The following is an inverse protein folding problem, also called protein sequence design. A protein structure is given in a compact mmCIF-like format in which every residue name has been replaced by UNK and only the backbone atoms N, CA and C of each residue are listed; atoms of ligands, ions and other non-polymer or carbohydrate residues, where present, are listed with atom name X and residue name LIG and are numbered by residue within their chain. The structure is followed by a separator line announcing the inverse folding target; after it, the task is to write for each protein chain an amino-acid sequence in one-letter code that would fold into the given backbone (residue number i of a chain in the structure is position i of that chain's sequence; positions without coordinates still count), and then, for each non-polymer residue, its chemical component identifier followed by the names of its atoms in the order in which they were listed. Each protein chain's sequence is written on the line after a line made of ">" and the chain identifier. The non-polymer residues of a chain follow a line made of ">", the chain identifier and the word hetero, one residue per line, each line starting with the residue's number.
data_IF_671218858637
#
_entry.id   IF_671218858637
#
_cell.length_a   1.000
_cell.length_b   1.000
_cell.length_c   1.000
_cell.angle_alpha   90.00
_cell.angle_beta   90.00
_cell.angle_gamma   90.00
#
_symmetry.space_group_name_H-M   'P 1'
#
loop_
_entity.id
_entity.type
_entity.pdbx_description
1 polymer ?
#
# COMPACT_ATOMS: atom_id res chain seq x y z
N UNK A 1 44.48 -48.92 6.35
CA UNK A 1 44.18 -48.20 7.05
C UNK A 1 44.22 -46.66 6.74
N UNK A 2 45.05 -46.03 6.44
CA UNK A 2 45.45 -44.80 6.12
C UNK A 2 44.33 -44.24 5.05
N UNK A 3 43.45 -45.45 4.12
CA UNK A 3 42.27 -44.32 3.32
C UNK A 3 41.12 -44.34 4.16
N UNK A 4 40.80 -44.90 4.96
CA UNK A 4 39.78 -44.98 5.94
C UNK A 4 39.71 -44.10 7.00
N UNK A 5 40.92 -43.31 7.37
CA UNK A 5 41.64 -41.88 7.98
C UNK A 5 40.94 -41.07 7.08
N UNK A 6 41.62 -40.49 5.96
CA UNK A 6 41.10 -39.78 5.04
C UNK A 6 39.86 -39.18 4.43
N UNK A 7 38.89 -40.73 4.85
CA UNK A 7 37.46 -40.46 3.88
C UNK A 7 36.61 -40.56 5.55
N UNK A 8 37.58 -40.84 6.84
CA UNK A 8 36.34 -39.76 7.62
C UNK A 8 36.89 -38.29 8.37
N UNK A 9 38.11 -38.07 8.01
CA UNK A 9 38.56 -36.15 7.88
C UNK A 9 37.33 -35.43 7.12
N UNK A 10 37.06 -36.18 6.00
CA UNK A 10 36.36 -35.61 4.84
C UNK A 10 35.02 -35.60 5.14
N UNK A 11 34.58 -36.13 5.94
CA UNK A 11 33.04 -36.43 6.61
C UNK A 11 32.93 -35.12 7.79
N UNK A 12 34.04 -35.14 8.11
CA UNK A 12 34.04 -33.84 9.68
C UNK A 12 33.97 -32.44 8.78
N UNK A 13 33.59 -32.34 7.75
CA UNK A 13 33.68 -30.46 6.82
C UNK A 13 32.46 -30.29 7.05
N UNK A 14 31.91 -29.59 8.49
CA UNK A 14 30.59 -28.68 8.15
C UNK A 14 30.41 -28.21 7.16
N UNK A 15 29.43 -28.45 6.14
CA UNK A 15 28.93 -27.94 5.65
C UNK A 15 28.64 -26.36 5.87
N UNK A 16 29.06 -25.38 5.28
CA UNK A 16 28.63 -23.68 5.59
C UNK A 16 27.60 -23.55 5.65
N UNK A 17 26.49 -23.80 6.59
CA UNK A 17 25.33 -23.67 6.37
C UNK A 17 25.32 -21.71 6.07
N UNK A 18 25.25 -21.49 4.61
CA UNK A 18 24.41 -20.42 4.28
C UNK A 18 24.16 -19.39 5.16
N UNK A 19 24.89 -18.23 5.26
CA UNK A 19 23.97 -16.80 5.73
C UNK A 19 23.38 -17.02 6.56
N UNK A 20 22.83 -16.68 7.67
CA UNK A 20 22.25 -16.79 8.78
C UNK A 20 20.94 -16.34 8.49
N UNK A 21 19.43 -16.50 7.94
CA UNK A 21 18.39 -15.72 7.94
C UNK A 21 18.13 -15.21 9.22
N UNK A 22 17.86 -13.69 9.06
CA UNK A 22 17.53 -12.63 10.13
C UNK A 22 16.20 -13.53 10.99
N UNK A 23 16.28 -13.55 12.35
CA UNK A 23 15.67 -14.47 13.03
C UNK A 23 14.10 -14.37 12.66
N UNK A 24 13.50 -15.50 12.27
CA UNK A 24 12.29 -15.98 11.76
C UNK A 24 11.22 -14.57 11.54
N UNK A 25 11.90 -13.87 10.01
CA UNK A 25 10.79 -12.82 9.78
C UNK A 25 9.54 -13.11 9.50
N UNK A 26 8.43 -12.35 10.21
CA UNK A 26 7.02 -13.16 9.82
C UNK A 26 6.39 -12.94 8.61
N UNK A 27 5.95 -14.07 8.53
CA UNK A 27 5.64 -14.54 7.22
C UNK A 27 4.61 -13.82 6.36
N UNK A 28 3.77 -13.28 6.91
CA UNK A 28 2.75 -12.06 6.56
C UNK A 28 4.14 -10.79 6.11
N UNK A 29 4.81 -10.76 7.05
CA UNK A 29 5.78 -9.61 6.52
C UNK A 29 6.42 -9.89 5.28
N UNK A 30 7.17 -11.25 4.62
CA UNK A 30 7.32 -11.24 3.77
C UNK A 30 6.59 -11.83 2.62
N UNK A 31 5.47 -12.23 2.56
CA UNK A 31 4.29 -11.84 1.58
C UNK A 31 3.79 -10.54 1.62
N UNK A 32 3.84 -9.50 2.35
CA UNK A 32 3.48 -8.15 2.13
C UNK A 32 4.86 -7.62 1.38
N UNK A 33 5.86 -7.97 1.80
CA UNK A 33 7.10 -7.16 0.56
C UNK A 33 6.73 -7.55 -1.03
N UNK A 34 6.30 -8.89 -1.03
CA UNK A 34 6.62 -9.34 -2.12
C UNK A 34 5.32 -8.88 -3.34
N UNK A 35 4.18 -8.35 -2.41
CA UNK A 35 3.25 -8.12 -2.88
C UNK A 35 3.67 -6.23 -3.08
N UNK A 36 3.94 -5.95 -2.47
CA UNK A 36 4.58 -4.35 -2.47
C UNK A 36 5.73 -4.33 -3.80
N UNK A 37 6.62 -5.14 -3.60
CA UNK A 37 7.88 -5.30 -5.18
C UNK A 37 6.53 -5.67 -6.41
N UNK A 38 5.31 -6.08 -5.98
CA UNK A 38 4.94 -6.12 -7.37
C UNK A 38 3.90 -5.27 -7.81
N UNK A 39 3.66 -4.68 -7.00
CA UNK A 39 2.98 -3.45 -7.56
C UNK A 39 3.70 -2.25 -7.38
N UNK A 40 5.17 -2.25 -7.54
CA UNK A 40 6.35 -1.56 -7.69
C UNK A 40 5.96 -0.36 -6.43
N UNK A 41 6.54 -0.56 -5.32
CA UNK A 41 6.80 0.21 -4.15
C UNK A 41 8.08 -0.52 -3.56
N UNK A 42 9.54 -0.30 -4.85
CA UNK A 42 10.66 -0.94 -4.26
C UNK A 42 11.25 -0.11 -3.45
N UNK A 43 11.34 1.38 -3.22
CA UNK A 43 11.90 1.99 -2.48
C UNK A 43 11.37 1.58 -1.18
N UNK A 44 10.33 1.71 -0.72
CA UNK A 44 9.26 1.75 0.11
C UNK A 44 9.80 0.04 0.93
N UNK A 45 10.00 -0.76 0.27
CA UNK A 45 10.48 -2.14 0.53
C UNK A 45 12.19 -1.85 1.21
N UNK A 46 12.86 -1.28 0.18
CA UNK A 46 14.04 -0.81 0.52
C UNK A 46 14.32 -0.60 2.25
N UNK A 47 13.29 0.31 2.70
CA UNK A 47 13.32 1.17 3.94
C UNK A 47 12.89 0.03 4.72
N UNK A 48 11.84 -0.91 4.54
CA UNK A 48 11.44 -1.62 5.58
C UNK A 48 12.31 -2.80 5.29
N UNK A 49 13.54 -3.19 4.62
CA UNK A 49 14.63 -3.94 5.42
C UNK A 49 15.62 -3.65 5.75
N UNK A 50 15.80 -1.71 5.92
CA UNK A 50 16.92 -1.41 6.22
C UNK A 50 16.30 -0.74 8.00
N UNK A 51 15.27 -0.89 7.59
CA UNK A 51 15.02 -1.23 9.36
C UNK A 51 15.51 -1.90 10.24
N UNK A 52 15.55 -2.01 11.56
CA UNK A 52 16.01 -2.60 12.46
C UNK A 52 14.43 -3.32 12.82
N UNK A 53 14.58 -4.37 13.49
CA UNK A 53 13.36 -5.10 13.51
C UNK A 53 12.53 -4.64 14.91
N UNK A 54 11.27 -4.61 14.28
CA UNK A 54 10.20 -3.57 15.61
C UNK A 54 9.18 -4.32 14.85
N UNK A 55 8.33 -4.79 16.20
CA UNK A 55 7.02 -5.67 15.79
C UNK A 55 5.88 -4.69 15.72
N UNK A 56 6.52 -3.55 15.63
CA UNK A 56 4.74 -2.34 15.11
C UNK A 56 5.04 -2.41 13.79
N UNK A 57 5.95 -2.54 13.02
CA UNK A 57 5.90 -2.71 11.58
C UNK A 57 5.71 -4.63 11.28
N UNK A 58 6.08 -5.35 11.78
CA UNK A 58 6.10 -6.39 11.61
C UNK A 58 4.45 -7.17 11.75
N UNK A 59 3.51 -6.81 12.50
CA UNK A 59 2.67 -6.88 13.17
C UNK A 59 1.93 -6.62 13.01
N UNK A 60 0.12 -6.50 12.64
CA UNK A 60 -0.90 -5.44 13.12
C UNK A 60 -1.12 -4.57 12.74
N UNK A 61 -0.27 -4.12 11.17
CA UNK A 61 -0.09 -3.12 10.82
C UNK A 61 -0.36 -2.62 9.40
N UNK A 62 -1.01 -1.56 9.21
CA UNK A 62 -1.00 -1.07 7.86
C UNK A 62 -0.33 0.08 7.25
N UNK A 63 0.66 -0.39 6.20
CA UNK A 63 1.69 0.87 5.34
C UNK A 63 0.63 1.85 4.70
N UNK A 64 1.12 2.50 5.15
CA UNK A 64 0.73 3.95 3.98
C UNK A 64 2.18 4.06 3.13
N UNK A 65 2.28 4.03 1.83
CA UNK A 65 3.40 3.83 0.63
C UNK A 65 3.14 4.75 -0.03
N UNK A 66 4.27 5.70 0.25
CA UNK A 66 4.30 6.50 -1.01
C UNK A 66 5.31 5.99 -1.79
N UNK A 67 4.71 6.18 -3.61
CA UNK A 67 5.72 5.19 -4.69
C UNK A 67 6.80 5.68 -4.84
N UNK A 68 7.76 5.34 -5.14
CA UNK A 68 9.16 5.05 -5.92
C UNK A 68 9.62 6.85 -5.54
N UNK A 69 8.70 7.51 -7.12
CA UNK A 69 8.82 8.84 -7.66
C UNK A 69 9.23 9.59 -6.23
N UNK A 70 8.21 9.65 -5.49
CA UNK A 70 8.15 10.66 -4.11
C UNK A 70 9.51 10.50 -3.39
N UNK A 71 9.77 9.15 -2.85
CA UNK A 71 10.61 8.81 -2.37
C UNK A 71 12.09 8.55 -2.90
N UNK A 72 12.33 9.40 -4.10
CA UNK A 72 13.77 9.89 -4.72
C UNK A 72 13.69 11.46 -4.13
N UNK A 73 12.97 11.96 -3.76
CA UNK A 73 13.09 13.38 -3.85
C UNK A 73 13.37 13.90 -2.09
N UNK A 74 12.98 12.71 -1.05
CA UNK A 74 13.22 13.17 0.46
C UNK A 74 14.42 12.56 0.21
N UNK A 75 15.22 13.48 1.34
CA UNK A 75 16.27 13.14 2.55
C UNK A 75 15.95 12.68 3.91
N UNK A 76 16.03 11.13 3.87
CA UNK A 76 16.21 10.76 4.67
C UNK A 76 17.35 10.33 5.89
N UNK A 77 17.69 11.36 7.08
CA UNK A 77 18.39 10.90 7.93
C UNK A 77 18.95 9.69 8.36
N UNK A 78 20.16 9.68 8.27
CA UNK A 78 20.51 8.11 8.95
C UNK A 78 19.81 8.22 10.22
N UNK A 79 19.46 6.84 10.79
CA UNK A 79 18.73 6.46 12.00
C UNK A 79 17.51 7.08 12.10
N UNK A 80 17.12 8.06 10.82
CA UNK A 80 15.12 7.98 11.07
C UNK A 80 14.33 7.43 10.39
N UNK A 81 14.90 6.14 9.73
CA UNK A 81 13.81 5.31 8.33
C UNK A 81 13.00 4.58 9.73
N UNK A 82 13.29 4.14 10.57
CA UNK A 82 12.19 3.37 11.53
C UNK A 82 11.33 4.75 12.21
N UNK A 83 11.36 5.64 12.28
CA UNK A 83 10.38 6.89 12.66
C UNK A 83 9.65 7.34 11.20
N UNK A 84 10.70 6.99 9.86
CA UNK A 84 9.71 7.51 9.21
C UNK A 84 8.30 6.26 8.56
N UNK A 85 9.08 5.21 8.68
CA UNK A 85 8.21 4.07 8.64
C UNK A 85 6.77 3.90 9.85
N UNK A 86 6.91 4.20 10.27
CA UNK A 86 6.14 4.34 11.98
C UNK A 86 5.38 5.64 11.39
N UNK A 87 5.72 6.50 11.59
CA UNK A 87 4.57 7.80 10.51
C UNK A 87 3.97 7.57 9.38
N UNK A 88 4.65 6.98 9.18
CA UNK A 88 3.52 5.74 7.47
C UNK A 88 3.02 4.50 7.53
N UNK A 89 2.37 4.23 8.87
CA UNK A 89 2.06 3.15 9.15
C UNK A 89 0.81 3.07 10.12
N UNK A 90 -0.16 2.59 10.40
CA UNK A 90 -1.40 2.48 11.35
C UNK A 90 -1.49 0.88 12.28
N UNK A 91 -1.18 1.72 13.29
CA UNK A 91 -1.66 -0.12 14.03
C UNK A 91 -2.74 -1.19 14.06
N UNK A 92 -3.23 -1.36 12.92
CA UNK A 92 -3.89 -2.38 13.17
C UNK A 92 -4.09 -2.32 10.71
N UNK A 93 -4.48 -3.31 11.31
CA UNK A 93 -4.37 -4.17 9.44
C UNK A 93 -5.75 -3.78 8.90
N UNK A 94 -5.86 -2.49 8.19
CA UNK A 94 -7.08 -2.37 7.85
C UNK A 94 -6.88 -2.22 5.81
N UNK A 95 -8.34 -2.90 5.41
CA UNK A 95 -8.45 -3.16 4.38
C UNK A 95 -9.07 -1.37 4.13
N UNK A 96 -9.26 -1.34 2.69
CA UNK A 96 -9.77 -0.16 2.45
C UNK A 96 -11.05 0.15 2.42
N UNK A 97 -11.72 -1.27 2.30
CA UNK A 97 -13.50 -1.26 3.07
C UNK A 97 -13.44 -0.61 4.52
N UNK A 98 -12.83 -1.55 5.46
CA UNK A 98 -12.93 -0.24 6.69
C UNK A 98 -12.39 0.79 7.25
N UNK A 99 -11.25 0.98 6.39
CA UNK A 99 -10.85 2.72 6.23
C UNK A 99 -12.06 3.75 5.21
N UNK A 100 -12.99 3.20 4.52
CA UNK A 100 -13.91 3.97 4.20
C UNK A 100 -14.97 4.33 5.05
N UNK A 101 -14.87 3.08 6.29
CA UNK A 101 -15.96 3.20 7.17
C UNK A 101 -15.56 4.72 8.38
N UNK A 102 -14.47 4.83 8.42
CA UNK A 102 -14.20 6.37 9.11
C UNK A 102 -15.11 7.36 8.44
N UNK A 103 -15.80 8.15 9.34
CA UNK A 103 -15.77 9.39 9.35
C UNK A 103 -14.99 10.34 8.67
N UNK A 104 -15.35 11.86 7.86
CA UNK A 104 -14.37 12.70 7.40
C UNK A 104 -14.16 13.30 9.17
N UNK A 105 -13.12 14.14 9.12
CA UNK A 105 -12.94 14.52 10.63
C UNK A 105 -12.39 13.33 11.65
N UNK A 106 -12.16 11.56 11.48
CA UNK A 106 -11.88 10.89 12.53
C UNK A 106 -10.39 11.49 12.26
N UNK A 107 -9.83 10.59 13.60
CA UNK A 107 -8.49 11.04 13.57
C UNK A 107 -7.80 9.86 14.30
N UNK A 108 -6.83 8.86 13.87
CA UNK A 108 -6.95 7.75 14.32
C UNK A 108 -5.20 7.81 14.45
N UNK A 109 -4.45 7.00 15.53
CA UNK A 109 -3.16 6.79 15.70
C UNK A 109 -2.47 6.43 14.47
N UNK A 110 -1.16 6.84 14.08
CA UNK A 110 -0.06 6.10 13.53
C UNK A 110 0.80 5.24 14.31
N UNK A 111 1.69 4.46 14.18
CA UNK A 111 2.84 3.52 15.01
C UNK A 111 3.87 4.40 15.38
N UNK A 112 3.77 5.44 14.76
CA UNK A 112 4.96 6.57 15.52
C UNK A 112 4.03 7.13 16.58
N UNK A 113 4.51 7.15 17.79
CA UNK A 113 4.36 7.68 19.09
C UNK A 113 3.39 8.75 19.24
N UNK A 114 2.61 9.29 19.83
CA UNK A 114 1.82 10.87 19.79
C UNK A 114 2.04 11.19 18.22
N UNK A 115 1.83 10.58 17.06
CA UNK A 115 1.69 11.05 15.95
C UNK A 115 0.03 10.52 15.69
N UNK A 116 -0.74 11.70 14.79
CA UNK A 116 -2.38 11.23 14.99
C UNK A 116 -2.36 11.17 13.44
N UNK A 117 -3.04 10.71 12.72
CA UNK A 117 -3.34 10.46 11.12
C UNK A 117 -4.98 11.39 11.16
N UNK A 118 -5.39 12.61 10.45
CA UNK A 118 -6.73 13.07 10.55
C UNK A 118 -7.48 12.15 8.66
N UNK A 119 -8.49 12.08 9.11
CA UNK A 119 -9.03 11.41 8.13
C UNK A 119 -10.10 12.12 7.00
N UNK A 120 -9.97 12.73 6.13
CA UNK A 120 -11.30 13.00 5.41
C UNK A 120 -11.44 12.13 3.74
N UNK A 121 -12.71 12.33 3.78
CA UNK A 121 -13.63 11.16 3.12
C UNK A 121 -14.59 11.63 2.80
N UNK A 122 -14.11 12.25 1.09
CA UNK A 122 -14.96 12.64 0.10
C UNK A 122 -15.71 12.05 -0.65
N UNK A 123 -15.94 11.10 -0.26
CA UNK A 123 -16.30 9.48 -1.18
C UNK A 123 -15.58 8.57 -2.26
N UNK A 124 -16.01 8.16 -2.94
CA UNK A 124 -15.37 7.05 -3.29
C UNK A 124 -13.31 7.32 -3.86
N UNK A 125 -13.15 8.43 -4.61
CA UNK A 125 -12.40 8.47 -5.16
C UNK A 125 -11.19 10.01 -4.36
N UNK A 126 -11.81 10.12 -3.13
CA UNK A 126 -11.19 11.21 -2.56
C UNK A 126 -11.21 10.87 -0.72
N UNK A 127 -10.51 9.95 -0.73
CA UNK A 127 -10.30 9.10 0.51
C UNK A 127 -8.63 9.56 0.82
N UNK A 128 -8.85 10.62 1.81
CA UNK A 128 -7.70 11.37 2.36
C UNK A 128 -7.08 11.06 3.95
N UNK A 129 -5.50 11.23 3.91
CA UNK A 129 -4.81 10.90 5.30
C UNK A 129 -4.15 12.00 5.35
N UNK A 130 -4.55 12.84 6.40
CA UNK A 130 -3.31 14.29 6.48
C UNK A 130 -2.75 14.77 5.08
N UNK A 131 -4.12 15.22 4.45
CA UNK A 131 -3.88 16.12 2.97
C UNK A 131 -3.63 14.79 2.17
N UNK A 132 -2.97 13.45 2.16
CA UNK A 132 -2.08 12.96 1.30
C UNK A 132 -3.40 11.91 0.98
N UNK A 133 -3.87 11.28 -0.33
CA UNK A 133 -4.77 10.96 -0.68
C UNK A 133 -4.16 9.63 -1.36
N UNK A 134 -5.04 8.07 -0.33
CA UNK A 134 -5.05 6.69 -1.32
C UNK A 134 -5.17 7.10 -2.36
N UNK A 135 -4.07 5.94 -3.71
CA UNK A 135 -4.02 5.88 -4.89
C UNK A 135 -4.30 4.27 -5.60
N UNK A 136 -3.62 3.60 -4.70
CA UNK A 136 -3.40 2.45 -4.38
C UNK A 136 -3.98 1.04 -3.25
N UNK A 137 -5.69 1.15 -3.27
CA UNK A 137 -5.75 0.33 -2.17
C UNK A 137 -5.49 -0.67 -1.93
N UNK A 138 -5.57 -1.26 -1.09
CA UNK A 138 -5.52 -3.08 -0.96
C UNK A 138 -4.29 -4.06 -2.32
N UNK A 139 -2.86 -3.13 -1.93
CA UNK A 139 -1.97 -3.65 -2.35
C UNK A 139 -1.84 -5.24 -1.77
N UNK A 140 -1.11 -5.02 -0.31
CA UNK A 140 -0.94 -6.60 0.74
C UNK A 140 -2.21 -7.18 1.37
N UNK A 141 -2.48 -8.57 0.63
CA UNK A 141 -3.65 -8.61 1.18
C UNK A 141 -3.71 -10.35 1.27
N UNK A 142 -2.49 -10.61 1.05
CA UNK A 142 -2.37 -12.41 1.06
C UNK A 142 -1.84 -12.46 2.43
N UNK A 143 -1.52 -11.59 3.22
CA UNK A 143 -1.18 -11.99 4.53
C UNK A 143 -2.50 -11.63 5.72
N UNK A 144 -2.53 -12.07 7.13
CA UNK A 144 -3.49 -11.35 7.68
C UNK A 144 -3.37 -10.63 8.96
N UNK A 145 -2.09 -10.02 9.05
CA UNK A 145 -1.55 -9.23 10.23
C UNK A 145 -1.17 -7.97 9.74
N UNK A 146 -0.64 -7.94 7.62
CA UNK A 146 0.04 -6.88 7.16
C UNK A 146 -1.02 -6.28 6.27
N UNK A 147 -1.37 -5.39 6.06
CA UNK A 147 -2.14 -4.68 5.02
C UNK A 147 -1.30 -3.53 3.97
N UNK A 148 -1.25 -3.31 3.27
CA UNK A 148 -0.72 -2.02 2.60
C UNK A 148 -1.67 -1.45 1.60
N UNK A 149 -1.62 0.00 1.66
CA UNK A 149 -2.10 1.65 0.92
C UNK A 149 -1.26 2.24 0.16
N UNK A 150 -0.84 2.73 -1.41
CA UNK A 150 -0.30 3.38 -1.81
C UNK A 150 -0.93 4.29 -1.89
N UNK A 151 -0.15 5.87 -1.62
CA UNK A 151 -0.38 7.37 -1.23
C UNK A 151 0.52 8.29 -2.31
N UNK A 152 -0.36 9.29 -2.22
CA UNK A 152 0.40 10.29 -2.97
C UNK A 152 0.96 11.54 -2.53
N UNK A 153 1.70 11.20 -1.64
CA UNK A 153 2.23 12.00 -1.42
C UNK A 153 3.26 11.45 0.07
N UNK A 154 4.00 11.72 1.18
CA UNK A 154 5.21 12.03 2.22
C UNK A 154 3.84 12.65 3.28
N UNK A 155 3.94 11.39 4.29
CA UNK A 155 3.08 12.14 5.60
C UNK A 155 4.24 13.07 6.13
N UNK A 156 3.70 14.60 6.62
CA UNK A 156 4.39 15.26 6.94
C UNK A 156 4.96 15.25 8.40
N UNK A 157 6.35 15.08 8.39
CA UNK A 157 6.85 15.04 9.66
C UNK A 157 6.58 15.62 11.46
N UNK A 158 5.85 16.69 10.86
CA UNK A 158 4.97 17.28 12.03
C UNK A 158 3.73 16.64 12.17
N UNK A 159 3.35 15.40 13.22
CA UNK A 159 2.03 15.28 13.54
C UNK A 159 1.36 15.76 14.14
N UNK A 160 -0.03 15.80 13.92
CA UNK A 160 -0.86 16.49 15.30
C UNK A 160 -0.75 15.63 16.56
N UNK A 161 -0.37 16.30 17.53
CA UNK A 161 -0.28 16.08 18.83
C UNK A 161 -1.77 15.79 19.69
N UNK A 162 -1.66 14.54 20.10
CA UNK A 162 -2.69 13.60 20.94
C UNK A 162 -2.99 14.98 21.71
N UNK A 163 -2.50 15.58 22.56
CA UNK A 163 -2.65 16.79 23.32
C UNK A 163 -3.68 18.20 22.97
N UNK A 164 -3.31 18.80 21.56
CA UNK A 164 -4.42 19.11 20.85
C UNK A 164 -5.56 19.24 20.71
N UNK A 165 -6.04 17.62 21.11
CA UNK A 165 -7.26 17.14 21.19
C UNK A 165 -8.49 17.66 21.99
N UNK A 166 -8.09 17.79 23.08
CA UNK A 166 -8.19 18.62 24.21
C UNK A 166 -9.07 19.81 24.51
N UNK A 167 -8.86 20.70 23.73
CA UNK A 167 -9.33 21.86 23.98
C UNK A 167 -10.22 22.89 22.91
N UNK A 168 -12.20 22.89 23.57
CA UNK A 168 -12.80 23.30 22.73
C UNK A 168 -13.00 24.95 22.46
N UNK A 169 -11.55 25.21 22.41
CA UNK A 169 -11.64 26.82 21.86
C UNK A 169 -10.49 26.86 20.34
N UNK A 170 -11.48 26.84 19.02
CA UNK A 170 -11.31 26.92 18.20
C UNK A 170 -10.31 28.04 18.16
N UNK A 171 -8.93 27.99 18.11
CA UNK A 171 -7.89 28.72 17.17
C UNK A 171 -7.55 28.52 15.90
N UNK A 172 -7.85 28.85 15.03
CA UNK A 172 -7.60 28.78 14.06
C UNK A 172 -6.32 28.85 13.87
N UNK A 173 -5.01 28.57 12.77
CA UNK A 173 -4.21 28.38 12.93
C UNK A 173 -4.04 30.03 12.42
N UNK A 174 -3.28 31.11 13.11
CA UNK A 174 -2.79 32.63 12.94
C UNK A 174 -1.59 32.58 11.42
N UNK A 175 -1.89 32.70 10.20
CA UNK A 175 -1.19 32.82 9.05
C UNK A 175 -0.39 33.99 9.72
N UNK A 176 1.33 34.03 9.34
CA UNK A 176 2.31 35.30 9.73
C UNK A 176 1.54 36.60 9.29
N UNK A 177 2.22 37.59 9.97
CA UNK A 177 0.99 39.04 9.72
C UNK A 177 1.81 39.66 8.52
N UNK A 178 1.86 39.70 7.84
CA UNK A 178 2.25 40.85 6.55
C UNK A 178 2.69 41.90 7.21
N UNK A 179 3.56 42.86 6.78
CA UNK A 179 4.34 44.18 7.53
C UNK A 179 3.07 45.08 6.40
N UNK A 180 3.20 45.96 7.46
CA UNK A 180 2.16 47.34 6.84
C UNK A 180 2.34 48.01 5.73
N UNK A 181 1.28 48.28 4.89
CA UNK A 181 1.95 49.90 4.51
C UNK A 181 0.39 50.07 4.47
N UNK A 182 0.24 51.66 5.06
CA UNK A 182 -0.65 52.58 5.01
C UNK A 182 -0.95 53.03 3.97
N UNK A 183 -2.27 52.83 2.92
CA UNK A 183 -3.41 53.64 2.62
C UNK A 183 -4.63 53.81 2.28
N UNK A 184 -5.65 54.33 3.45
CA UNK A 184 -6.60 54.27 2.89
C UNK A 184 -7.79 53.69 1.72
N UNK A 185 -9.00 53.74 1.91
CA UNK A 185 -10.07 53.99 1.55
C UNK A 185 -11.12 52.72 1.20
N UNK A 186 -12.22 52.88 1.93
CA UNK A 186 -13.82 52.26 1.41
C UNK A 186 -14.07 51.21 1.50
N UNK A 187 -14.45 50.73 2.10
CA UNK A 187 -15.43 49.52 2.35
C UNK A 187 -16.80 49.86 1.61
N UNK A 188 -17.03 49.62 0.27
CA UNK A 188 -18.17 49.26 -0.57
C UNK A 188 -18.19 47.85 -0.86
N UNK A 189 -19.72 47.20 -0.21
CA UNK A 189 -20.02 45.82 -0.66
C UNK A 189 -20.37 45.78 -2.26
N UNK A 190 -20.16 45.34 -2.93
CA UNK A 190 -20.51 44.64 -4.18
C UNK A 190 -22.05 44.43 -4.70
N UNK A 191 -22.58 44.93 -5.02
CA UNK A 191 -24.63 45.32 -5.42
C UNK A 191 -24.66 43.88 -6.18
N UNK A 192 -25.81 43.26 -5.80
CA UNK A 192 -26.29 41.67 -6.09
C UNK A 192 -26.31 41.81 -7.54
N UNK A 193 -26.26 40.49 -8.13
CA UNK A 193 -25.80 40.17 -9.55
C UNK A 193 -27.30 39.70 -9.78
N UNK A 194 -27.90 40.41 -11.28
CA UNK A 194 -29.21 40.03 -11.38
C UNK A 194 -29.03 38.64 -12.25
N UNK A 195 -30.00 37.48 -11.53
CA UNK A 195 -30.53 36.41 -12.03
C UNK A 195 -30.34 36.28 -13.42
N UNK A 196 -30.03 35.34 -14.05
CA UNK A 196 -30.59 35.41 -15.78
C UNK A 196 -32.08 34.97 -16.23
N UNK A 197 -32.92 35.35 -16.74
CA UNK A 197 -34.58 34.98 -16.96
C UNK A 197 -34.36 33.41 -17.59
N UNK A 198 -35.34 32.70 -16.96
CA UNK A 198 -35.78 31.26 -17.08
C UNK A 198 -36.27 31.46 -18.33
N UNK A 199 -35.93 30.50 -19.31
CA UNK A 199 -36.00 29.90 -20.60
C UNK A 199 -37.65 29.32 -20.80
N UNK A 200 -38.23 29.90 -21.90
CA UNK A 200 -39.86 29.31 -22.03
C UNK A 200 -39.58 27.48 -22.19
N UNK A 201 -40.48 26.95 -21.55
CA UNK A 201 -40.64 24.97 -21.37
C UNK A 201 -40.84 25.18 -22.70
N UNK A 202 -40.22 23.82 -23.46
CA UNK A 202 -40.43 23.34 -25.00
C UNK A 202 -42.17 23.04 -25.24
N UNK A 203 -42.89 22.52 -26.09
CA UNK A 203 -44.02 22.11 -25.67
C UNK A 203 -44.03 20.67 -25.99
N UNK A 204 -44.77 19.97 -25.45
CA UNK A 204 -45.19 18.57 -25.48
C UNK A 204 -45.71 18.27 -26.93
N UNK A 205 -45.81 17.87 -27.87
CA UNK A 205 -46.07 17.13 -29.09
C UNK A 205 -46.43 15.91 -28.94
N UNK A 206 -47.34 15.38 -28.07
CA UNK A 206 -48.69 14.40 -28.46
C UNK A 206 -48.58 14.27 -29.87
N UNK A 207 -48.27 12.82 -30.21
CA UNK A 207 -49.08 12.37 -31.59
C UNK A 207 -49.55 11.13 -31.34
N UNK A 208 -50.91 10.58 -31.36
CA UNK A 208 -51.30 9.41 -31.24
C UNK A 208 -51.17 8.64 -32.45
N UNK A 209 -51.36 7.16 -32.34
CA UNK A 209 -51.35 5.74 -33.31
C UNK A 209 -50.37 5.93 -33.91
N UNK A 210 -49.81 4.34 -34.20
CA UNK A 210 -50.81 3.19 -34.40
C UNK A 210 -49.36 2.02 -34.39
N UNK A 211 -49.38 1.06 -34.07
CA UNK A 211 -48.89 -0.38 -34.39
C UNK A 211 -47.75 -0.81 -33.36
N UNK A 212 -48.34 -1.67 -32.61
CA UNK A 212 -47.43 -3.19 -32.11
C UNK A 212 -46.69 -3.34 -31.36
N UNK A 213 -46.86 -4.01 -29.96
CA UNK A 213 -45.32 -4.21 -28.88
C UNK A 213 -44.83 -5.64 -29.96
N UNK A 214 -43.44 -5.69 -29.93
CA UNK A 214 -42.76 -6.53 -30.19
C UNK A 214 -41.85 -6.88 -28.77
N UNK A 215 -41.68 -7.84 -28.48
CA UNK A 215 -40.80 -8.67 -27.48
C UNK A 215 -39.06 -8.54 -28.05
N UNK A 216 -38.55 -7.90 -27.29
CA UNK A 216 -36.94 -8.50 -27.32
C UNK A 216 -36.66 -9.85 -26.88
N UNK A 217 -35.95 -10.38 -28.07
CA UNK A 217 -35.26 -11.54 -27.50
C UNK A 217 -34.03 -11.44 -26.95
N UNK A 218 -34.22 -12.28 -25.33
CA UNK A 218 -32.93 -12.54 -24.48
C UNK A 218 -31.34 -12.80 -25.71
N UNK A 219 -30.16 -12.74 -25.05
CA UNK A 219 -29.42 -13.32 -25.94
C UNK A 219 -29.30 -14.77 -26.54
N UNK A 220 -28.91 -15.27 -27.24
CA UNK A 220 -28.42 -17.14 -27.53
C UNK A 220 -26.58 -16.84 -27.62
N UNK A 221 -27.25 -18.25 -26.57
CA UNK A 221 -25.92 -18.78 -26.04
C UNK A 221 -25.47 -19.64 -27.40
N UNK A 222 -24.08 -19.36 -27.60
CA UNK A 222 -23.44 -20.18 -28.55
C UNK A 222 -21.38 -20.32 -28.56
N UNK A 223 -20.87 -20.96 -28.78
CA UNK A 223 -20.64 -22.97 -28.20
C UNK A 223 -19.10 -22.59 -27.97
N UNK A 224 -19.47 -23.71 -26.58
CA UNK A 224 -18.36 -24.76 -26.29
C UNK A 224 -17.49 -25.48 -27.07
N UNK A 225 -16.29 -25.08 -26.77
CA UNK A 225 -14.91 -25.79 -27.48
C UNK A 225 -14.51 -26.21 -26.33
N UNK A 226 -15.12 -27.62 -26.05
CA UNK A 226 -14.49 -29.07 -25.64
C UNK A 226 -13.05 -29.23 -26.67
N UNK A 227 -11.79 -29.67 -25.58
CA UNK A 227 -11.05 -30.83 -25.39
C UNK A 227 -9.65 -30.54 -25.54
N UNK A 228 -9.07 -31.09 -24.26
CA UNK A 228 -7.73 -31.88 -23.74
C UNK A 228 -7.33 -30.42 -23.11
N UNK A 229 -6.78 -31.24 -21.97
CA UNK A 229 -6.68 -32.06 -21.48
C UNK A 229 -4.63 -32.20 -21.34
N UNK A 230 -4.18 -31.94 -20.60
CA UNK A 230 -2.81 -31.95 -20.35
C UNK A 230 -2.06 -31.62 -19.45
N UNK A 231 -1.96 -32.12 -17.97
CA UNK A 231 -1.24 -32.50 -17.21
C UNK A 231 0.09 -32.08 -17.06
N UNK A 232 1.12 -30.87 -16.74
CA UNK A 232 2.63 -30.95 -16.89
C UNK A 232 2.75 -30.21 -15.41
N UNK A 233 2.24 -30.85 -13.85
CA UNK A 233 3.02 -30.69 -12.81
C UNK A 233 4.66 -30.76 -13.63
N UNK A 234 4.95 -29.43 -13.11
CA UNK A 234 6.70 -29.28 -12.89
C UNK A 234 6.97 -28.59 -12.13
N UNK A 235 6.80 -29.37 -11.04
CA UNK A 235 7.32 -29.40 -9.72
C UNK A 235 9.17 -29.50 -10.18
N UNK A 236 9.42 -28.38 -9.90
CA UNK A 236 11.14 -28.18 -10.26
C UNK A 236 12.21 -28.81 -8.51
N UNK A 237 11.95 -30.68 -8.89
CA UNK A 237 12.80 -31.10 -7.77
C UNK A 237 13.85 -31.40 -7.95
N UNK A 238 15.45 -30.64 -8.20
CA UNK A 238 16.16 -30.09 -8.68
C UNK A 238 17.72 -30.07 -7.67
N UNK A 239 17.25 -31.19 -6.56
CA UNK A 239 18.13 -31.46 -5.93
C UNK A 239 18.48 -32.54 -5.84
N UNK A 240 18.03 -33.88 -5.85
CA UNK A 240 18.67 -35.41 -5.50
C UNK A 240 19.19 -35.18 -6.62
N UNK A 241 18.92 -34.96 -7.94
CA UNK A 241 19.76 -35.66 -9.48
C UNK A 241 20.79 -35.45 -9.52
N UNK A 242 21.47 -34.13 -9.33
CA UNK A 242 22.50 -32.72 -9.05
C UNK A 242 23.33 -33.43 -8.22
N UNK A 243 23.03 -34.17 -7.29
CA UNK A 243 23.76 -34.82 -6.24
C UNK A 243 24.05 -36.75 -6.40
N UNK A 244 23.13 -36.96 -7.11
CA UNK A 244 23.45 -38.31 -7.80
C UNK A 244 24.17 -38.04 -9.21
N UNK A 245 23.84 -37.65 -9.71
CA UNK A 245 25.00 -37.15 -10.75
C UNK A 245 26.66 -36.44 -10.62
N UNK A 246 26.46 -36.23 -9.24
CA UNK A 246 28.14 -35.87 -9.21
C UNK A 246 28.69 -37.21 -8.50
N UNK A 247 27.85 -37.73 -7.68
CA UNK A 247 28.11 -39.16 -7.43
C UNK A 247 29.04 -39.66 -7.93
N UNK A 248 27.79 -40.15 -9.10
CA UNK A 248 28.39 -40.77 -10.38
C UNK A 248 29.78 -40.42 -11.13
N UNK A 249 29.86 -39.81 -11.44
CA UNK A 249 30.94 -38.92 -11.91
C UNK A 249 32.26 -39.13 -11.13
N UNK A 250 32.10 -38.77 -9.80
CA UNK A 250 33.06 -39.27 -8.99
C UNK A 250 34.05 -40.56 -8.97
N UNK A 251 32.58 -41.72 -9.55
CA UNK A 251 33.09 -42.65 -8.91
C UNK A 251 33.38 -42.69 -10.89
N UNK A 252 33.18 -42.74 -11.73
CA UNK A 252 33.92 -42.84 -12.91
C UNK A 252 35.33 -42.40 -13.61
N UNK A 253 35.58 -41.40 -12.51
CA UNK A 253 36.99 -40.94 -13.06
C UNK A 253 38.04 -41.94 -12.36
N UNK A 254 37.83 -42.59 -11.18
CA UNK A 254 38.22 -43.37 -10.00
C UNK A 254 38.78 -45.10 -10.48
N UNK A 255 37.52 -45.62 -11.72
CA UNK A 255 38.24 -46.60 -12.37
C UNK A 255 39.14 -47.05 -13.50
#
# INVERSE_FOLDING_TARGET
>A
MKLLEVFLLLILIPSTTQTEPNPARNQDLVAAIAEMQRANYFTFVMLVNMSPPDVRLEENVTFLMPNDRMLSNILLQEGSVSGFLLRHSIPSPLLFDTLKQFPTGTTIPSSLPNCMLRITNNGRKNYVINNVRIISPNICVAGSSIRCHGIDGVLSESCVPSSSMNNNNSSVPTLKPCPNSTDSSSCMASPPIPSPPLLPSAPSSRDPNVLTPRPSPNPSPSPNVKSAGSSYLLSFDGSLNFVAFLVLSLVGIYL
#
